data_IF_760720428674
#
_entry.id   IF_760720428674
#
_cell.length_a   1.000
_cell.length_b   1.000
_cell.length_c   1.000
_cell.angle_alpha   90.00
_cell.angle_beta   90.00
_cell.angle_gamma   90.00
#
_symmetry.space_group_name_H-M   'P 1'
#
loop_
_entity.id
_entity.type
_entity.pdbx_description
1 polymer ?
#
# COMPACT_ATOMS: atom_id res chain seq x y z
N UNK A 1 11.54 80.26 -11.59
CA UNK A 1 11.33 79.23 -11.03
C UNK A 1 10.65 77.79 -11.70
N UNK A 2 11.20 77.01 -12.07
CA UNK A 2 10.71 75.77 -12.49
C UNK A 2 10.04 75.05 -11.62
N UNK A 3 8.58 74.93 -12.18
CA UNK A 3 7.98 73.53 -11.25
C UNK A 3 8.75 71.69 -11.85
N UNK A 4 8.56 71.47 -10.89
CA UNK A 4 9.64 70.14 -10.54
C UNK A 4 8.11 69.23 -10.90
N UNK A 5 7.95 68.99 -12.03
CA UNK A 5 6.33 68.01 -11.94
C UNK A 5 6.59 66.38 -11.35
N UNK A 6 6.62 65.73 -10.42
CA UNK A 6 6.63 64.17 -9.50
C UNK A 6 5.72 63.82 -10.52
N UNK A 7 6.51 62.31 -11.01
CA UNK A 7 6.21 61.54 -11.92
C UNK A 7 5.43 60.38 -10.95
N UNK A 8 4.04 60.14 -10.61
CA UNK A 8 3.71 58.85 -9.57
C UNK A 8 4.41 57.56 -10.38
N UNK A 9 5.32 57.02 -9.37
CA UNK A 9 6.00 55.36 -9.35
C UNK A 9 4.44 54.30 -9.59
N UNK A 10 3.97 53.76 -10.87
CA UNK A 10 3.41 52.57 -10.80
C UNK A 10 3.92 51.56 -10.09
N UNK A 11 3.88 51.17 -8.91
CA UNK A 11 4.02 50.12 -8.53
C UNK A 11 3.29 48.59 -9.06
N UNK A 12 3.64 48.05 -10.02
CA UNK A 12 3.10 46.82 -10.43
C UNK A 12 3.61 45.62 -9.31
N UNK A 13 1.93 45.64 -8.84
CA UNK A 13 1.92 44.41 -7.92
C UNK A 13 1.83 42.87 -8.54
N UNK A 14 3.35 42.68 -8.65
CA UNK A 14 2.87 41.08 -9.33
C UNK A 14 2.28 39.87 -8.20
N UNK A 15 0.97 39.86 -8.65
CA UNK A 15 0.60 38.86 -8.10
C UNK A 15 0.79 37.20 -8.44
N UNK A 16 1.86 36.91 -7.52
CA UNK A 16 2.11 35.00 -7.86
C UNK A 16 0.71 34.63 -7.70
N UNK A 17 0.29 34.00 -8.41
CA UNK A 17 -0.41 32.75 -7.91
C UNK A 17 0.05 31.64 -7.50
N UNK A 18 0.34 31.41 -6.50
CA UNK A 18 0.92 29.87 -5.87
C UNK A 18 -0.33 28.98 -6.05
N UNK A 19 -0.45 28.27 -7.33
CA UNK A 19 -1.09 27.24 -7.83
C UNK A 19 -0.98 26.06 -6.52
N UNK A 20 -1.78 25.94 -5.85
CA UNK A 20 -1.68 24.81 -4.30
C UNK A 20 -2.38 23.77 -4.96
N UNK A 21 -0.87 23.05 -5.24
CA UNK A 21 -1.08 21.56 -6.31
C UNK A 21 -1.99 20.82 -5.15
N UNK A 22 -2.85 20.36 -4.96
CA UNK A 22 -4.11 19.79 -3.94
C UNK A 22 -2.77 18.47 -3.85
N UNK A 23 -2.32 18.50 -2.54
CA UNK A 23 -1.73 17.07 -2.08
C UNK A 23 -3.10 16.53 -1.68
N UNK A 24 -2.93 15.21 -2.60
CA UNK A 24 -3.94 13.79 -1.73
C UNK A 24 -3.35 14.11 -0.24
N UNK A 25 -4.25 14.26 0.74
CA UNK A 25 -3.65 13.92 1.54
C UNK A 25 -3.63 12.32 1.57
N UNK A 26 -2.32 11.93 1.91
CA UNK A 26 -1.92 10.57 1.67
C UNK A 26 -2.13 10.29 3.51
N UNK A 27 -2.87 9.29 3.51
CA UNK A 27 -3.09 9.01 5.07
C UNK A 27 -1.93 8.20 5.53
N UNK A 28 -1.52 8.61 6.98
CA UNK A 28 0.30 7.98 7.19
C UNK A 28 -0.36 6.53 7.26
N UNK A 29 1.03 5.49 7.19
CA UNK A 29 0.65 4.50 7.46
C UNK A 29 0.14 4.05 8.58
N UNK A 30 0.21 2.86 8.91
CA UNK A 30 -0.46 2.16 10.23
C UNK A 30 0.55 2.54 11.05
N UNK A 31 0.85 2.95 12.65
CA UNK A 31 2.05 3.08 13.58
C UNK A 31 2.31 1.27 14.29
N UNK A 32 3.16 1.44 14.39
CA UNK A 32 3.84 0.06 15.12
C UNK A 32 4.31 -1.01 14.44
N UNK A 33 4.89 -2.20 14.84
CA UNK A 33 5.39 -3.55 14.28
C UNK A 33 4.24 -4.00 13.81
N UNK A 34 4.13 -4.24 12.15
CA UNK A 34 2.80 -4.78 11.87
C UNK A 34 2.71 -6.12 12.18
N UNK A 35 4.35 -7.14 12.30
CA UNK A 35 4.24 -8.48 12.31
C UNK A 35 3.82 -8.94 13.61
N UNK A 36 3.67 -8.05 14.99
CA UNK A 36 2.92 -8.31 16.22
C UNK A 36 1.73 -8.36 15.95
N UNK A 37 0.90 -8.05 15.13
CA UNK A 37 -0.56 -7.90 14.93
C UNK A 37 -0.93 -9.29 13.80
N UNK A 38 0.04 -9.12 12.22
CA UNK A 38 -0.26 -10.36 11.11
C UNK A 38 -0.82 -11.41 11.49
N UNK A 39 -1.64 -11.34 12.39
CA UNK A 39 -1.98 -13.02 12.60
C UNK A 39 -3.70 -13.19 12.07
N UNK A 40 -3.54 -14.20 11.27
CA UNK A 40 -4.49 -14.90 10.37
C UNK A 40 -4.27 -16.36 10.42
N UNK A 41 -5.26 -16.98 9.93
CA UNK A 41 -4.67 -18.38 9.53
C UNK A 41 -4.53 -18.53 7.77
N UNK A 42 -3.33 -19.53 7.50
CA UNK A 42 -3.62 -19.94 6.08
C UNK A 42 -4.78 -19.90 5.08
N UNK A 43 -4.74 -19.48 4.08
CA UNK A 43 -5.54 -20.66 3.29
C UNK A 43 -6.00 -22.02 3.04
N UNK A 44 -5.18 -22.51 3.29
CA UNK A 44 -5.26 -24.38 3.78
C UNK A 44 -5.50 -24.33 5.10
N UNK A 45 -5.79 -23.25 6.32
CA UNK A 45 -5.91 -23.36 7.75
C UNK A 45 -4.67 -23.85 8.46
N UNK A 46 -3.27 -23.80 8.11
CA UNK A 46 -2.54 -23.40 9.01
C UNK A 46 -2.27 -22.26 9.72
N UNK A 47 -1.53 -22.40 10.86
CA UNK A 47 -0.98 -21.35 11.53
C UNK A 47 0.09 -21.04 10.31
N UNK A 48 0.28 -19.24 10.64
CA UNK A 48 1.28 -18.46 9.94
C UNK A 48 2.11 -17.80 11.28
N UNK A 49 3.16 -18.12 10.84
CA UNK A 49 4.13 -17.48 12.02
C UNK A 49 4.63 -16.12 11.06
N UNK A 50 4.03 -14.42 11.30
CA UNK A 50 4.62 -12.96 10.70
C UNK A 50 6.08 -13.14 11.22
N UNK A 51 6.96 -13.30 12.20
CA UNK A 51 7.92 -13.21 12.19
C UNK A 51 8.90 -13.51 11.19
N UNK A 52 8.46 -14.59 10.46
CA UNK A 52 9.15 -15.67 9.31
C UNK A 52 9.67 -14.06 7.86
N UNK A 53 8.41 -13.24 8.12
CA UNK A 53 8.79 -12.15 7.08
C UNK A 53 9.93 -10.96 7.70
N UNK A 54 10.65 -11.20 9.03
CA UNK A 54 11.95 -10.54 8.89
C UNK A 54 13.23 -10.31 8.50
N UNK A 55 13.80 -8.99 8.20
CA UNK A 55 14.93 -9.51 7.27
C UNK A 55 14.67 -9.24 5.83
N UNK A 56 13.42 -8.65 5.51
CA UNK A 56 13.40 -8.57 4.52
C UNK A 56 12.42 -7.49 3.99
N UNK A 57 12.38 -6.54 3.38
CA UNK A 57 10.86 -5.91 2.86
C UNK A 57 9.40 -6.60 2.21
N UNK A 58 8.58 -6.23 3.08
CA UNK A 58 7.25 -7.32 2.74
C UNK A 58 5.93 -6.33 2.28
N UNK A 59 5.66 -6.71 1.02
CA UNK A 59 4.36 -6.74 0.52
C UNK A 59 3.17 -6.83 1.06
N UNK A 60 2.19 -6.24 1.87
CA UNK A 60 0.68 -7.02 2.87
C UNK A 60 -0.42 -6.36 2.00
N UNK A 61 -1.38 -7.38 0.94
CA UNK A 61 -2.24 -6.77 0.21
C UNK A 61 -2.88 -7.42 0.99
N UNK A 62 -4.17 -6.56 1.09
CA UNK A 62 -5.44 -6.64 1.59
C UNK A 62 -6.13 -6.72 0.51
N UNK A 63 -7.23 -7.81 -0.07
CA UNK A 63 -7.70 -8.00 -1.14
C UNK A 63 -8.68 -8.78 -0.67
N UNK A 64 -10.16 -8.92 -1.84
CA UNK A 64 -10.96 -9.80 -1.75
C UNK A 64 -11.23 -10.43 -3.15
N UNK A 65 -11.51 -11.97 -2.73
CA UNK A 65 -11.86 -12.70 -4.22
C UNK A 65 -12.48 -12.08 -5.47
N UNK A 66 -13.71 -11.22 -4.90
CA UNK A 66 -14.68 -10.67 -5.81
C UNK A 66 -13.96 -9.33 -6.08
N UNK A 67 -13.13 -8.65 -6.04
CA UNK A 67 -12.78 -7.57 -6.61
C UNK A 67 -11.38 -7.87 -8.14
N UNK A 68 -12.15 -7.06 -8.63
CA UNK A 68 -11.55 -7.37 -10.13
C UNK A 68 -9.73 -7.04 -10.25
N UNK A 69 -9.67 -5.37 -9.84
CA UNK A 69 -8.69 -4.67 -9.59
C UNK A 69 -7.49 -5.52 -8.63
N UNK A 70 -8.02 -6.35 -7.16
CA UNK A 70 -7.08 -7.23 -6.44
C UNK A 70 -6.15 -8.12 -7.38
N UNK A 71 -7.19 -8.94 -7.91
CA UNK A 71 -7.05 -10.00 -8.53
C UNK A 71 -6.17 -9.90 -9.90
N UNK A 72 -6.16 -8.33 -10.53
CA UNK A 72 -4.99 -8.10 -11.21
C UNK A 72 -3.95 -7.56 -10.53
N UNK A 73 -3.78 -7.26 -9.60
CA UNK A 73 -2.29 -6.63 -8.61
C UNK A 73 -1.69 -7.49 -7.98
N UNK A 74 -2.42 -9.31 -7.77
CA UNK A 74 -1.63 -10.23 -6.60
C UNK A 74 -0.33 -10.61 -7.99
N UNK A 75 -0.60 -10.89 -9.29
CA UNK A 75 0.48 -11.32 -10.12
C UNK A 75 1.60 -9.83 -9.83
N UNK A 76 1.26 -8.69 -10.02
CA UNK A 76 2.05 -7.80 -10.36
C UNK A 76 2.78 -7.51 -8.82
N UNK A 77 2.60 -7.57 -7.65
CA UNK A 77 2.97 -7.50 -6.32
C UNK A 77 3.70 -8.80 -6.34
N UNK A 78 3.63 -9.96 -6.06
CA UNK A 78 4.07 -11.57 -6.67
C UNK A 78 5.83 -11.03 -7.42
N UNK A 79 5.62 -10.72 -8.75
CA UNK A 79 6.67 -10.17 -9.74
C UNK A 79 7.36 -9.41 -8.73
N UNK A 80 6.88 -8.00 -8.70
CA UNK A 80 7.67 -6.97 -8.01
C UNK A 80 8.56 -7.49 -6.45
N UNK A 81 8.15 -7.95 -5.96
CA UNK A 81 8.31 -8.84 -4.58
C UNK A 81 9.48 -10.04 -4.81
N UNK A 82 9.09 -10.65 -6.18
CA UNK A 82 10.16 -11.49 -6.41
C UNK A 82 11.72 -10.87 -7.02
N UNK A 83 11.39 -10.04 -7.87
CA UNK A 83 12.78 -9.29 -8.34
C UNK A 83 13.46 -8.17 -7.80
N UNK A 84 12.57 -7.84 -6.44
CA UNK A 84 13.42 -6.95 -5.48
C UNK A 84 13.85 -7.66 -4.38
N UNK A 85 13.80 -8.99 -4.05
CA UNK A 85 14.25 -9.70 -2.69
C UNK A 85 13.54 -9.64 -1.98
N UNK A 86 11.77 -9.43 -1.75
CA UNK A 86 11.03 -8.88 -0.70
C UNK A 86 9.90 -10.17 -0.61
N UNK A 87 9.26 -10.14 0.67
CA UNK A 87 8.08 -11.11 0.92
C UNK A 87 7.09 -10.64 0.48
N UNK A 88 5.89 -11.44 -0.38
CA UNK A 88 4.30 -10.78 -0.63
C UNK A 88 3.57 -11.92 0.15
N UNK A 89 2.74 -11.44 0.96
CA UNK A 89 1.45 -11.98 1.85
C UNK A 89 0.22 -11.24 1.51
N UNK A 90 -0.84 -12.20 0.47
CA UNK A 90 -2.28 -11.46 0.44
C UNK A 90 -2.88 -11.92 1.47
N UNK A 91 -3.58 -10.90 2.36
CA UNK A 91 -5.00 -11.07 3.20
C UNK A 91 -6.06 -11.07 2.74
N UNK A 92 -7.01 -12.18 2.32
CA UNK A 92 -8.08 -11.97 1.98
C UNK A 92 -8.95 -11.87 3.17
N UNK A 93 -9.59 -10.60 3.18
CA UNK A 93 -10.64 -9.80 3.97
C UNK A 93 -11.95 -9.69 4.32
N UNK A 94 -12.76 -10.62 3.04
CA UNK A 94 -13.93 -11.10 3.09
C UNK A 94 -13.94 -12.60 2.09
N UNK A 95 -15.10 -13.06 1.80
CA UNK A 95 -15.41 -14.50 2.13
C UNK A 95 -14.77 -15.70 2.32
N UNK A 96 -14.84 -16.66 1.75
CA UNK A 96 -14.31 -18.09 2.43
C UNK A 96 -13.27 -18.73 1.88
N UNK A 97 -12.07 -19.02 2.26
CA UNK A 97 -11.41 -20.01 1.82
C UNK A 97 -11.34 -20.60 0.80
N UNK A 98 -12.29 -21.30 0.58
CA UNK A 98 -12.55 -21.62 -0.99
C UNK A 98 -12.53 -20.86 -1.85
N UNK A 99 -13.50 -19.72 -1.93
CA UNK A 99 -13.15 -18.72 -3.28
C UNK A 99 -11.85 -18.02 -3.10
N UNK A 100 -11.25 -17.49 -1.80
CA UNK A 100 -9.63 -17.54 -1.86
C UNK A 100 -8.55 -18.39 -2.91
N UNK A 101 -8.73 -19.82 -2.78
CA UNK A 101 -7.86 -20.44 -2.98
C UNK A 101 -7.92 -20.39 -4.82
N UNK A 102 -9.53 -20.41 -5.50
CA UNK A 102 -9.93 -20.11 -6.85
C UNK A 102 -9.19 -19.00 -7.48
N UNK A 103 -9.20 -17.49 -6.31
CA UNK A 103 -8.10 -16.45 -7.04
C UNK A 103 -6.57 -17.19 -6.86
N UNK A 104 -6.43 -17.81 -5.71
CA UNK A 104 -5.24 -18.40 -5.85
C UNK A 104 -4.18 -18.88 -7.40
N UNK A 105 -4.92 -19.64 -7.73
CA UNK A 105 -5.01 -20.81 -8.72
C UNK A 105 -5.02 -20.19 -10.25
N UNK A 106 -6.01 -19.34 -10.14
CA UNK A 106 -6.39 -18.01 -11.34
C UNK A 106 -4.84 -17.05 -11.20
N UNK A 107 -4.82 -16.72 -10.36
CA UNK A 107 -3.62 -15.88 -10.67
C UNK A 107 -2.18 -16.25 -10.12
N UNK A 108 -1.78 -17.59 -10.30
CA UNK A 108 -0.96 -18.34 -10.01
C UNK A 108 0.10 -18.04 -8.42
N UNK A 109 -0.60 -17.34 -7.59
CA UNK A 109 0.06 -16.63 -6.62
C UNK A 109 0.67 -17.36 -5.68
N UNK A 110 1.75 -17.42 -5.50
CA UNK A 110 2.78 -18.52 -4.75
C UNK A 110 3.05 -18.13 -3.25
N UNK A 111 3.13 -16.52 -3.21
CA UNK A 111 3.22 -15.72 -2.16
C UNK A 111 2.20 -16.49 -0.45
N UNK A 112 2.71 -16.10 0.75
CA UNK A 112 1.52 -16.75 1.41
C UNK A 112 0.50 -16.04 1.28
N UNK A 113 -0.71 -16.67 2.06
CA UNK A 113 -2.09 -16.19 1.55
C UNK A 113 -2.68 -16.75 3.08
N UNK A 114 -3.59 -15.57 3.62
CA UNK A 114 -4.54 -15.59 4.88
C UNK A 114 -5.42 -15.43 4.76
N UNK A 115 -6.40 -16.08 5.67
CA UNK A 115 -7.96 -15.26 5.35
C UNK A 115 -7.96 -14.38 7.24
N UNK A 116 -9.10 -13.26 6.72
CA UNK A 116 -9.12 -12.53 7.97
C UNK A 116 -10.46 -12.58 7.87
N UNK A 117 -10.36 -12.80 9.57
CA UNK A 117 -11.67 -12.93 10.19
C UNK A 117 -12.82 -11.84 10.01
N UNK A 118 -12.26 -10.34 10.10
CA UNK A 118 -12.28 -8.97 10.03
C UNK A 118 -11.56 -8.67 10.91
N UNK A 119 -10.68 -9.13 11.69
CA UNK A 119 -9.97 -8.37 13.16
C UNK A 119 -8.97 -7.66 12.28
N UNK A 120 -7.61 -8.04 11.24
CA UNK A 120 -7.21 -7.28 10.44
C UNK A 120 -7.40 -6.22 10.13
N UNK A 121 -9.10 -6.58 8.90
CA UNK A 121 -9.93 -5.23 8.41
C UNK A 121 -9.69 -4.30 9.36
N UNK A 122 -10.65 -4.30 10.85
CA UNK A 122 -10.97 -3.68 11.80
C UNK A 122 -9.81 -2.86 12.08
N UNK A 123 -8.39 -3.72 12.49
CA UNK A 123 -7.28 -2.87 13.14
C UNK A 123 -7.13 -2.25 12.43
N UNK A 124 -6.77 -2.19 10.97
CA UNK A 124 -6.16 -1.23 10.58
C UNK A 124 -7.06 -0.37 9.78
N UNK A 125 -8.01 0.12 9.89
CA UNK A 125 -9.18 0.66 9.15
C UNK A 125 -9.56 0.19 8.14
N UNK A 126 -9.31 -0.59 7.29
CA UNK A 126 -9.52 -1.21 5.78
C UNK A 126 -11.47 -0.76 5.21
N UNK A 127 -10.93 0.20 4.68
CA UNK A 127 -12.76 0.33 3.97
C UNK A 127 -13.06 -0.13 2.70
N UNK A 128 -11.64 -0.18 2.22
CA UNK A 128 -11.69 -0.57 0.27
C UNK A 128 -10.32 -1.31 0.02
N UNK A 129 -10.58 -2.03 -0.97
CA UNK A 129 -9.54 -3.06 -1.35
C UNK A 129 -9.13 -2.34 -3.02
N UNK A 130 -8.04 -3.19 -3.40
CA UNK A 130 -6.95 -3.73 -2.53
C UNK A 130 -6.56 -2.33 -1.60
N UNK A 131 -5.71 -2.78 -0.72
CA UNK A 131 -5.43 -2.23 0.09
C UNK A 131 -3.62 -2.41 0.14
N UNK A 132 -2.79 -1.88 -0.09
CA UNK A 132 -1.46 -2.85 -0.23
C UNK A 132 -0.87 -1.91 1.27
N UNK A 133 0.34 -2.28 2.07
CA UNK A 133 1.05 -2.19 3.21
C UNK A 133 2.28 -2.20 2.50
N UNK A 134 3.39 -1.53 2.71
CA UNK A 134 4.64 -2.05 2.33
C UNK A 134 6.07 -1.83 3.58
N UNK A 135 6.08 -2.81 3.98
CA UNK A 135 6.99 -3.00 5.14
C UNK A 135 8.18 -2.71 5.33
N UNK A 136 9.12 -2.50 6.34
CA UNK A 136 10.86 -2.58 6.00
C UNK A 136 11.29 -3.76 6.69
N UNK A 137 11.85 -4.17 6.57
CA UNK A 137 12.69 -5.34 7.26
C UNK A 137 12.23 -5.98 8.78
N UNK A 138 12.22 -4.64 9.65
CA UNK A 138 11.65 -4.55 10.76
C UNK A 138 10.28 -5.21 11.29
N UNK A 139 9.73 -5.00 9.83
CA UNK A 139 8.25 -5.38 10.40
C UNK A 139 7.32 -3.71 10.10
N UNK A 140 8.35 -2.62 10.52
CA UNK A 140 7.34 -1.18 10.60
C UNK A 140 6.82 -1.04 8.75
N UNK A 141 5.45 -0.65 8.66
CA UNK A 141 4.86 -0.04 7.63
C UNK A 141 5.87 1.47 7.78
N UNK A 142 6.39 1.02 6.00
CA UNK A 142 7.25 2.64 5.42
C UNK A 142 5.92 3.25 4.26
N UNK A 143 5.20 2.95 4.04
CA UNK A 143 4.44 2.97 3.41
C UNK A 143 2.75 2.39 2.93
N UNK A 144 2.14 2.87 2.28
CA UNK A 144 0.27 2.26 2.02
C UNK A 144 -0.18 2.95 1.02
N UNK A 145 -0.47 2.08 -0.09
CA UNK A 145 -1.56 2.35 -1.24
C UNK A 145 -2.85 2.25 -1.04
N UNK A 146 -3.60 2.86 -1.25
CA UNK A 146 -5.62 2.73 -1.53
C UNK A 146 -5.41 2.09 -3.25
N UNK A 147 -6.35 1.56 -3.60
CA UNK A 147 -6.65 1.16 -4.79
C UNK A 147 -5.37 0.28 -5.64
N UNK A 148 -5.38 -0.39 -6.64
CA UNK A 148 -4.82 -1.33 -7.97
C UNK A 148 -3.46 -0.55 -7.72
N UNK A 149 -2.15 -0.83 -7.75
CA UNK A 149 -1.12 -0.29 -8.04
C UNK A 149 -0.41 -1.25 -9.21
N UNK A 150 0.75 -0.70 -10.15
CA UNK A 150 1.51 -1.75 -10.83
C UNK A 150 2.52 -2.05 -10.20
N UNK A 151 3.17 -2.75 -11.32
CA UNK A 151 4.30 -3.52 -10.50
C UNK A 151 5.79 -2.78 -10.50
N UNK A 152 5.77 -1.21 -11.41
CA UNK A 152 6.83 -0.42 -11.31
C UNK A 152 6.97 0.45 -9.47
N UNK A 153 5.59 0.52 -9.82
CA UNK A 153 5.01 1.15 -8.15
C UNK A 153 5.28 0.38 -7.03
N UNK A 154 5.17 -0.99 -7.13
CA UNK A 154 5.39 -1.78 -5.91
C UNK A 154 6.59 -1.47 -5.86
N UNK A 155 7.74 -1.99 -6.81
CA UNK A 155 8.68 -2.20 -6.92
C UNK A 155 9.96 -1.29 -6.10
N UNK A 156 9.12 0.06 -6.90
CA UNK A 156 9.76 1.32 -5.98
C UNK A 156 9.91 1.50 -4.81
N UNK A 157 8.54 1.16 -4.14
CA UNK A 157 8.01 1.43 -2.85
C UNK A 157 9.09 0.02 -1.92
N UNK A 158 9.23 -0.91 -2.44
CA UNK A 158 10.49 -2.17 -2.38
C UNK A 158 11.51 -1.36 -1.59
N UNK A 159 11.78 -0.71 -2.99
CA UNK A 159 13.12 -0.56 -3.26
C UNK A 159 13.75 0.57 -2.09
N UNK A 160 12.31 1.64 -1.39
CA UNK A 160 12.67 2.30 -0.31
C UNK A 160 12.57 1.71 0.80
N UNK A 161 11.51 0.77 1.15
CA UNK A 161 11.51 0.28 2.40
C UNK A 161 12.67 -0.64 2.86
N UNK A 162 13.54 -0.31 2.32
CA UNK A 162 15.10 -0.93 2.79
C UNK A 162 16.09 -0.61 4.22
#
# INVERSE_FOLDING_TARGET
MPLVARAPQLIIALAICFAAAGCKKHEPPPEGDILETLRAPTVSGAAFDPHSLRGKPSLVLFVSPTCPHCVKELPEAQKAARENDANVVAVFIAGKAENAKGVLEHTKFEGVALVDDGTLRRRYGIRSVPYTLVLGADGHAREQFLGGQGEDTLADAIAEAR
#
